data_IF_448559015219
#
_entry.id   IF_448559015219
#
_cell.length_a   1.000
_cell.length_b   1.000
_cell.length_c   1.000
_cell.angle_alpha   90.00
_cell.angle_beta   90.00
_cell.angle_gamma   90.00
#
_symmetry.space_group_name_H-M   'P 1'
#
loop_
_entity.id
_entity.type
_entity.pdbx_description
1 polymer ?
2 non-polymer ?
3 non-polymer ?
4 non-polymer ?
5 non-polymer ?
6 water ?
#
# COMPACT_ATOMS: atom_id res chain seq x y z
N UNK A 1 14.83 10.88 -11.10
CA UNK A 1 15.56 10.06 -12.13
C UNK A 1 14.74 9.06 -12.92
N UNK A 2 15.35 7.92 -13.26
CA UNK A 2 14.67 6.89 -14.04
C UNK A 2 13.82 6.04 -13.17
N UNK A 3 14.38 5.71 -12.01
CA UNK A 3 13.70 4.86 -11.04
C UNK A 3 13.09 5.61 -9.87
N UNK A 4 11.77 5.75 -9.92
CA UNK A 4 11.06 6.46 -8.89
C UNK A 4 10.15 5.54 -8.07
N UNK A 5 10.28 5.56 -6.74
CA UNK A 5 9.44 4.74 -5.88
C UNK A 5 8.28 5.56 -5.32
N UNK A 6 7.12 4.95 -5.18
CA UNK A 6 5.95 5.65 -4.64
C UNK A 6 5.37 4.79 -3.53
N UNK A 7 5.64 5.15 -2.29
CA UNK A 7 5.13 4.40 -1.16
C UNK A 7 4.39 5.31 -0.18
N UNK A 8 3.56 4.72 0.68
CA UNK A 8 2.79 5.51 1.63
C UNK A 8 3.62 5.81 2.85
N UNK A 9 3.57 7.04 3.35
CA UNK A 9 4.36 7.41 4.52
C UNK A 9 3.69 7.08 5.82
N UNK A 10 2.38 6.82 5.81
CA UNK A 10 1.72 6.54 7.06
C UNK A 10 1.27 5.11 7.29
N UNK A 11 -0.04 4.90 7.39
CA UNK A 11 -0.61 3.56 7.60
C UNK A 11 -1.50 3.15 6.44
N UNK A 12 -1.06 3.39 5.21
CA UNK A 12 -1.85 3.04 4.04
C UNK A 12 -2.88 4.10 3.68
N UNK A 13 -3.52 3.93 2.54
CA UNK A 13 -4.56 4.85 2.10
C UNK A 13 -4.17 6.30 1.98
N UNK A 14 -2.91 6.56 1.67
CA UNK A 14 -2.42 7.92 1.53
C UNK A 14 -2.79 8.53 0.18
N UNK A 15 -3.05 7.70 -0.81
CA UNK A 15 -3.41 8.18 -2.14
C UNK A 15 -2.36 7.77 -3.17
N UNK A 16 -1.78 6.59 -2.97
CA UNK A 16 -0.74 6.07 -3.83
C UNK A 16 -1.24 5.82 -5.23
N UNK A 17 -2.31 5.06 -5.36
CA UNK A 17 -2.81 4.79 -6.67
C UNK A 17 -2.85 6.02 -7.55
N UNK A 18 -3.67 7.00 -7.18
CA UNK A 18 -3.79 8.20 -7.99
C UNK A 18 -2.47 8.74 -8.47
N UNK A 19 -1.51 8.85 -7.57
CA UNK A 19 -0.21 9.43 -7.90
C UNK A 19 0.58 8.61 -8.91
N UNK A 20 0.43 7.28 -8.87
CA UNK A 20 1.13 6.44 -9.81
C UNK A 20 0.49 6.62 -11.17
N UNK A 21 -0.83 6.49 -11.25
CA UNK A 21 -1.51 6.66 -12.50
C UNK A 21 -1.14 7.97 -13.15
N UNK A 22 -1.00 9.00 -12.33
CA UNK A 22 -0.66 10.33 -12.79
C UNK A 22 0.71 10.41 -13.46
N UNK A 23 1.73 10.06 -12.67
CA UNK A 23 3.11 10.12 -13.12
C UNK A 23 3.54 9.07 -14.14
N UNK A 24 2.80 7.98 -14.25
CA UNK A 24 3.20 6.95 -15.20
C UNK A 24 3.13 7.46 -16.63
N UNK A 25 2.53 8.61 -16.81
CA UNK A 25 2.45 9.17 -18.14
C UNK A 25 3.83 9.07 -18.79
N UNK A 26 4.88 9.21 -17.99
CA UNK A 26 6.24 9.18 -18.49
C UNK A 26 7.04 7.87 -18.33
N UNK A 27 6.49 6.92 -17.58
CA UNK A 27 7.15 5.62 -17.32
C UNK A 27 6.98 4.61 -18.41
N UNK A 28 7.88 3.64 -18.49
CA UNK A 28 7.76 2.58 -19.47
C UNK A 28 7.18 1.42 -18.67
N UNK A 29 7.57 1.36 -17.40
CA UNK A 29 7.12 0.30 -16.51
C UNK A 29 6.67 0.82 -15.17
N UNK A 30 5.72 0.08 -14.60
CA UNK A 30 5.16 0.32 -13.27
C UNK A 30 5.32 -1.06 -12.63
N UNK A 31 5.83 -1.09 -11.40
CA UNK A 31 6.07 -2.36 -10.73
C UNK A 31 5.48 -2.54 -9.32
N UNK A 32 4.70 -3.60 -9.06
CA UNK A 32 4.20 -3.83 -7.71
C UNK A 32 5.26 -4.69 -7.01
N UNK A 33 5.68 -4.34 -5.81
CA UNK A 33 6.74 -5.12 -5.22
C UNK A 33 6.47 -5.79 -3.90
N UNK A 34 5.26 -5.67 -3.39
CA UNK A 34 4.94 -6.32 -2.13
C UNK A 34 3.46 -6.27 -1.86
N UNK A 35 3.01 -7.12 -0.94
CA UNK A 35 1.61 -7.16 -0.59
C UNK A 35 0.84 -8.02 -1.55
N UNK A 36 -0.47 -7.83 -1.59
CA UNK A 36 -1.31 -8.61 -2.49
C UNK A 36 -2.54 -7.82 -2.87
N UNK A 37 -3.69 -8.47 -2.83
CA UNK A 37 -4.93 -7.81 -3.16
C UNK A 37 -5.57 -7.22 -1.89
N UNK A 38 -4.77 -7.16 -0.82
CA UNK A 38 -5.22 -6.55 0.41
C UNK A 38 -5.15 -5.04 0.15
N UNK A 39 -4.39 -4.66 -0.88
CA UNK A 39 -4.29 -3.27 -1.25
C UNK A 39 -5.50 -2.90 -2.13
N UNK A 40 -5.93 -1.64 -2.01
CA UNK A 40 -7.06 -1.13 -2.78
C UNK A 40 -6.75 0.28 -3.25
N UNK A 41 -6.51 0.44 -4.55
CA UNK A 41 -6.18 1.75 -5.09
C UNK A 41 -7.24 2.23 -6.04
N UNK A 42 -7.99 3.25 -5.61
CA UNK A 42 -9.04 3.79 -6.46
C UNK A 42 -8.54 4.90 -7.38
N UNK A 43 -8.94 4.84 -8.64
CA UNK A 43 -8.54 5.86 -9.59
C UNK A 43 -9.79 6.54 -10.14
N UNK A 44 -9.65 7.81 -10.45
CA UNK A 44 -10.75 8.57 -10.98
C UNK A 44 -10.18 9.41 -12.08
N UNK A 45 -10.41 8.98 -13.31
CA UNK A 45 -9.89 9.71 -14.44
C UNK A 45 -11.02 10.36 -15.23
N UNK A 46 -11.13 11.69 -15.12
CA UNK A 46 -12.16 12.45 -15.81
C UNK A 46 -13.54 11.93 -15.46
N UNK A 47 -13.74 11.63 -14.18
CA UNK A 47 -15.03 11.12 -13.75
C UNK A 47 -15.11 9.61 -13.61
N UNK A 48 -14.40 8.89 -14.46
CA UNK A 48 -14.40 7.43 -14.40
C UNK A 48 -13.58 6.94 -13.21
N UNK A 49 -14.21 6.10 -12.41
CA UNK A 49 -13.62 5.54 -11.20
C UNK A 49 -13.21 4.07 -11.32
N UNK A 50 -11.91 3.82 -11.22
CA UNK A 50 -11.39 2.45 -11.30
C UNK A 50 -10.74 2.08 -9.98
N UNK A 51 -11.10 0.92 -9.49
CA UNK A 51 -10.55 0.43 -8.25
C UNK A 51 -9.68 -0.80 -8.53
N UNK A 52 -8.39 -0.73 -8.21
CA UNK A 52 -7.49 -1.83 -8.41
C UNK A 52 -7.03 -2.37 -7.09
N UNK A 53 -6.42 -3.55 -7.11
CA UNK A 53 -5.92 -4.19 -5.89
C UNK A 53 -4.57 -4.80 -6.19
N UNK A 54 -4.62 -5.86 -6.99
CA UNK A 54 -3.45 -6.62 -7.39
C UNK A 54 -2.76 -6.00 -8.62
N UNK A 55 -3.54 -5.62 -9.63
CA UNK A 55 -2.97 -5.04 -10.83
C UNK A 55 -2.35 -3.66 -10.57
N UNK A 56 -1.14 -3.39 -11.10
CA UNK A 56 -0.52 -2.07 -10.87
C UNK A 56 -1.32 -0.93 -11.44
N UNK A 57 -1.24 0.20 -10.74
CA UNK A 57 -1.96 1.38 -11.12
C UNK A 57 -1.53 2.05 -12.43
N UNK A 58 -0.71 1.39 -13.22
CA UNK A 58 -0.32 2.03 -14.47
C UNK A 58 -1.08 1.38 -15.60
N UNK A 59 -1.93 0.44 -15.25
CA UNK A 59 -2.67 -0.33 -16.23
C UNK A 59 -3.57 0.41 -17.21
N UNK A 60 -4.14 1.54 -16.81
CA UNK A 60 -5.02 2.29 -17.70
C UNK A 60 -4.25 3.15 -18.67
N UNK A 61 -2.95 2.95 -18.75
CA UNK A 61 -2.15 3.74 -19.66
C UNK A 61 -1.54 2.85 -20.73
N UNK A 62 -1.70 3.23 -21.99
CA UNK A 62 -1.11 2.44 -23.07
C UNK A 62 0.34 2.85 -23.22
N UNK A 63 1.18 1.92 -23.68
CA UNK A 63 2.60 2.20 -23.84
C UNK A 63 3.32 2.17 -22.49
N UNK A 64 2.68 1.52 -21.53
CA UNK A 64 3.21 1.34 -20.17
C UNK A 64 2.93 -0.10 -19.78
N UNK A 65 3.99 -0.89 -19.61
CA UNK A 65 3.84 -2.30 -19.23
C UNK A 65 3.77 -2.44 -17.70
N UNK A 66 2.80 -3.20 -17.20
CA UNK A 66 2.65 -3.39 -15.76
C UNK A 66 3.23 -4.72 -15.33
N UNK A 67 4.05 -4.68 -14.27
CA UNK A 67 4.72 -5.88 -13.80
C UNK A 67 4.42 -6.12 -12.35
N UNK A 68 4.15 -7.37 -12.02
CA UNK A 68 3.88 -7.76 -10.67
C UNK A 68 5.15 -8.47 -10.20
N UNK A 69 5.95 -7.80 -9.40
CA UNK A 69 7.20 -8.37 -8.90
C UNK A 69 7.07 -9.56 -7.99
N UNK A 70 8.18 -10.26 -7.79
CA UNK A 70 8.20 -11.46 -6.97
C UNK A 70 7.80 -11.19 -5.52
N UNK A 71 7.81 -9.92 -5.12
CA UNK A 71 7.43 -9.59 -3.75
C UNK A 71 5.94 -9.77 -3.51
N UNK A 72 5.16 -9.69 -4.58
CA UNK A 72 3.72 -9.81 -4.47
C UNK A 72 3.26 -11.25 -4.22
N UNK A 73 2.38 -11.45 -3.24
CA UNK A 73 1.87 -12.79 -3.03
C UNK A 73 0.66 -12.73 -3.96
N UNK A 74 0.52 -13.74 -4.82
CA UNK A 74 -0.53 -13.71 -5.84
C UNK A 74 -1.69 -14.70 -5.83
N UNK A 75 -2.89 -14.14 -5.78
CA UNK A 75 -4.13 -14.90 -5.78
C UNK A 75 -4.56 -14.92 -7.24
N UNK A 76 -4.60 -16.12 -7.86
CA UNK A 76 -5.00 -16.23 -9.26
C UNK A 76 -6.47 -15.91 -9.37
N UNK A 77 -7.21 -16.26 -8.32
CA UNK A 77 -8.64 -15.97 -8.26
C UNK A 77 -8.84 -14.47 -8.40
N UNK A 78 -8.26 -13.72 -7.47
CA UNK A 78 -8.37 -12.26 -7.47
C UNK A 78 -7.83 -11.67 -8.79
N UNK A 79 -6.70 -12.16 -9.26
CA UNK A 79 -6.12 -11.66 -10.52
C UNK A 79 -7.16 -11.83 -11.65
N UNK A 80 -7.80 -12.97 -11.70
CA UNK A 80 -8.80 -13.23 -12.74
C UNK A 80 -9.87 -12.18 -12.69
N UNK A 81 -10.61 -12.19 -11.59
CA UNK A 81 -11.71 -11.26 -11.33
C UNK A 81 -11.30 -9.85 -11.72
N UNK A 82 -10.08 -9.48 -11.38
CA UNK A 82 -9.61 -8.14 -11.67
C UNK A 82 -9.32 -7.94 -13.14
N UNK A 83 -8.89 -8.99 -13.83
CA UNK A 83 -8.59 -8.88 -15.25
C UNK A 83 -9.86 -8.73 -16.06
N UNK A 84 -10.85 -9.55 -15.76
CA UNK A 84 -12.12 -9.49 -16.48
C UNK A 84 -12.82 -8.13 -16.37
N UNK A 85 -12.88 -7.55 -15.17
CA UNK A 85 -13.52 -6.26 -15.02
C UNK A 85 -12.92 -5.20 -15.98
N UNK A 86 -11.59 -5.10 -16.02
CA UNK A 86 -10.92 -4.13 -16.89
C UNK A 86 -11.03 -4.53 -18.34
N UNK A 87 -10.87 -5.82 -18.61
CA UNK A 87 -10.95 -6.33 -19.97
C UNK A 87 -12.35 -5.98 -20.45
N UNK A 88 -13.31 -6.01 -19.55
CA UNK A 88 -14.68 -5.65 -19.89
C UNK A 88 -14.76 -4.16 -20.20
N UNK A 89 -14.21 -3.32 -19.34
CA UNK A 89 -14.26 -1.89 -19.59
C UNK A 89 -13.53 -1.56 -20.89
N UNK A 90 -12.86 -2.55 -21.46
CA UNK A 90 -12.16 -2.29 -22.69
C UNK A 90 -10.66 -2.19 -22.50
N UNK A 91 -10.18 -2.38 -21.27
CA UNK A 91 -8.75 -2.32 -20.99
C UNK A 91 -8.17 -3.69 -21.37
N UNK A 92 -7.17 -3.72 -22.26
CA UNK A 92 -6.47 -4.91 -22.76
C UNK A 92 -5.41 -5.45 -21.79
N UNK A 93 -5.84 -5.84 -20.59
CA UNK A 93 -4.96 -6.33 -19.53
C UNK A 93 -3.94 -7.35 -19.98
N UNK A 94 -4.43 -8.48 -20.47
CA UNK A 94 -3.56 -9.56 -20.92
C UNK A 94 -2.39 -9.08 -21.75
N UNK A 95 -2.55 -7.94 -22.42
CA UNK A 95 -1.53 -7.40 -23.28
C UNK A 95 -0.51 -6.45 -22.63
N UNK A 96 -0.87 -5.84 -21.50
CA UNK A 96 0.03 -4.91 -20.82
C UNK A 96 0.65 -5.40 -19.53
N UNK A 97 0.22 -6.56 -19.05
CA UNK A 97 0.70 -7.12 -17.79
C UNK A 97 1.79 -8.17 -17.93
N UNK A 98 2.62 -8.32 -16.91
CA UNK A 98 3.69 -9.30 -16.88
C UNK A 98 3.87 -9.74 -15.43
N UNK A 99 4.12 -11.02 -15.23
CA UNK A 99 4.31 -11.55 -13.88
C UNK A 99 5.72 -12.12 -13.70
N UNK A 100 6.03 -12.44 -12.45
CA UNK A 100 7.29 -13.00 -12.07
C UNK A 100 6.92 -14.37 -11.57
N UNK A 101 7.56 -15.39 -12.14
CA UNK A 101 7.32 -16.79 -11.75
C UNK A 101 7.76 -17.05 -10.31
N UNK A 102 8.20 -15.99 -9.63
CA UNK A 102 8.69 -16.12 -8.27
C UNK A 102 7.65 -15.69 -7.23
N UNK A 103 6.52 -15.18 -7.68
CA UNK A 103 5.45 -14.77 -6.76
C UNK A 103 4.85 -15.95 -6.04
N UNK A 104 4.77 -15.91 -4.71
CA UNK A 104 4.14 -17.09 -4.10
C UNK A 104 2.68 -17.10 -4.52
N UNK A 105 1.94 -18.16 -4.23
CA UNK A 105 0.50 -18.20 -4.57
C UNK A 105 -0.38 -18.19 -3.33
N UNK A 106 -1.46 -17.43 -3.38
CA UNK A 106 -2.38 -17.41 -2.26
C UNK A 106 -3.52 -18.25 -2.78
N UNK A 107 -3.80 -19.31 -2.04
CA UNK A 107 -4.87 -20.23 -2.39
C UNK A 107 -5.85 -20.35 -1.23
N UNK A 108 -7.02 -20.90 -1.54
CA UNK A 108 -8.10 -21.03 -0.57
C UNK A 108 -7.66 -21.28 0.87
N UNK A 109 -6.74 -22.20 1.06
CA UNK A 109 -6.32 -22.50 2.41
C UNK A 109 -5.66 -21.34 3.16
N UNK A 110 -5.17 -20.34 2.44
CA UNK A 110 -4.53 -19.22 3.11
C UNK A 110 -5.58 -18.31 3.69
N UNK A 111 -6.63 -18.05 2.91
CA UNK A 111 -7.71 -17.19 3.38
C UNK A 111 -8.35 -17.80 4.60
N UNK A 112 -8.45 -19.12 4.59
CA UNK A 112 -9.04 -19.90 5.69
C UNK A 112 -8.20 -19.84 6.96
N UNK A 113 -6.89 -19.98 6.80
CA UNK A 113 -5.96 -19.92 7.93
C UNK A 113 -6.01 -18.53 8.53
N UNK A 114 -6.05 -17.55 7.63
CA UNK A 114 -6.10 -16.12 7.97
C UNK A 114 -7.32 -15.81 8.83
N UNK A 115 -8.49 -16.30 8.41
CA UNK A 115 -9.70 -16.09 9.17
C UNK A 115 -9.61 -16.87 10.49
N UNK A 116 -9.15 -18.10 10.43
CA UNK A 116 -9.01 -18.89 11.64
C UNK A 116 -8.09 -18.24 12.68
N UNK A 117 -6.90 -17.81 12.26
CA UNK A 117 -5.96 -17.18 13.18
C UNK A 117 -6.54 -15.91 13.77
N UNK A 118 -7.32 -15.17 12.98
CA UNK A 118 -7.89 -13.93 13.48
C UNK A 118 -8.97 -14.16 14.52
N UNK A 119 -9.83 -15.14 14.28
CA UNK A 119 -10.89 -15.45 15.22
C UNK A 119 -10.27 -15.98 16.52
N UNK A 120 -9.13 -16.66 16.39
CA UNK A 120 -8.42 -17.21 17.54
C UNK A 120 -7.68 -16.12 18.32
N UNK A 121 -7.25 -15.05 17.64
CA UNK A 121 -6.56 -13.93 18.29
C UNK A 121 -7.56 -13.25 19.22
N UNK A 122 -8.83 -13.53 18.99
CA UNK A 122 -9.89 -12.98 19.81
C UNK A 122 -9.91 -11.48 19.88
N UNK A 123 -9.75 -10.95 21.09
CA UNK A 123 -9.77 -9.52 21.31
C UNK A 123 -8.53 -8.83 20.76
N UNK A 124 -7.45 -9.59 20.61
CA UNK A 124 -6.20 -9.07 20.11
C UNK A 124 -6.02 -9.32 18.62
N UNK A 125 -7.13 -9.46 17.91
CA UNK A 125 -7.09 -9.69 16.48
C UNK A 125 -6.47 -8.46 15.86
N UNK A 126 -5.77 -8.68 14.76
CA UNK A 126 -5.05 -7.66 14.02
C UNK A 126 -5.91 -6.70 13.18
N UNK A 127 -6.91 -7.23 12.48
CA UNK A 127 -7.74 -6.36 11.65
C UNK A 127 -7.39 -6.61 10.21
N UNK A 128 -6.93 -7.83 9.96
CA UNK A 128 -6.50 -8.36 8.67
C UNK A 128 -7.49 -8.14 7.54
N UNK A 129 -7.01 -8.02 6.29
CA UNK A 129 -7.96 -7.88 5.20
C UNK A 129 -8.71 -9.20 4.94
N UNK A 130 -8.24 -10.31 5.50
CA UNK A 130 -8.91 -11.60 5.31
C UNK A 130 -8.70 -12.24 3.94
N UNK A 131 -7.68 -11.76 3.22
CA UNK A 131 -7.32 -12.26 1.88
C UNK A 131 -6.17 -13.28 1.91
N UNK A 132 -5.79 -13.77 3.09
CA UNK A 132 -4.73 -14.76 3.19
C UNK A 132 -3.30 -14.32 2.88
N UNK A 133 -3.01 -13.04 3.10
CA UNK A 133 -1.70 -12.47 2.83
C UNK A 133 -0.61 -12.98 3.78
N UNK A 134 -0.88 -12.91 5.08
CA UNK A 134 0.11 -13.39 6.03
C UNK A 134 0.34 -14.86 5.80
N UNK A 135 -0.73 -15.67 5.72
CA UNK A 135 -0.46 -17.09 5.50
C UNK A 135 0.39 -17.37 4.27
N UNK A 136 0.16 -16.66 3.19
CA UNK A 136 0.94 -16.87 1.98
C UNK A 136 2.44 -16.55 2.21
N UNK A 137 2.69 -15.46 2.93
CA UNK A 137 4.05 -15.03 3.22
C UNK A 137 4.73 -15.98 4.18
N UNK A 138 3.91 -16.69 4.95
CA UNK A 138 4.43 -17.64 5.91
C UNK A 138 4.87 -18.92 5.22
N UNK A 139 4.10 -19.39 4.26
CA UNK A 139 4.48 -20.58 3.51
C UNK A 139 5.78 -20.30 2.76
N UNK A 140 5.91 -19.10 2.20
CA UNK A 140 7.11 -18.69 1.48
C UNK A 140 8.36 -18.76 2.36
N UNK A 141 8.43 -17.99 3.43
CA UNK A 141 9.63 -18.06 4.25
C UNK A 141 9.81 -19.42 4.90
N UNK A 142 8.79 -20.26 4.89
CA UNK A 142 8.94 -21.57 5.51
C UNK A 142 9.40 -22.53 4.43
N UNK A 143 9.57 -21.97 3.25
CA UNK A 143 10.01 -22.71 2.08
C UNK A 143 9.06 -23.83 1.68
N UNK A 144 7.83 -23.83 2.18
CA UNK A 144 6.90 -24.87 1.76
C UNK A 144 5.94 -24.47 0.64
N UNK A 145 5.79 -23.17 0.41
CA UNK A 145 4.86 -22.66 -0.60
C UNK A 145 5.07 -22.85 -2.09
N UNK A 146 3.96 -22.65 -2.83
CA UNK A 146 3.92 -22.76 -4.27
C UNK A 146 4.14 -21.38 -4.84
N UNK A 147 4.69 -21.30 -6.05
CA UNK A 147 4.94 -20.02 -6.68
C UNK A 147 4.42 -20.15 -8.10
N UNK A 148 4.21 -19.04 -8.80
CA UNK A 148 3.71 -19.17 -10.15
C UNK A 148 4.50 -20.18 -10.94
N UNK A 149 5.82 -20.11 -10.79
CA UNK A 149 6.70 -21.01 -11.50
C UNK A 149 6.29 -22.46 -11.41
N UNK A 150 5.84 -22.87 -10.21
CA UNK A 150 5.40 -24.24 -9.97
C UNK A 150 4.35 -24.72 -10.96
N UNK A 151 3.65 -23.79 -11.59
CA UNK A 151 2.60 -24.13 -12.54
C UNK A 151 3.11 -24.61 -13.90
N UNK A 152 4.38 -24.38 -14.19
CA UNK A 152 4.92 -24.84 -15.46
C UNK A 152 4.82 -26.36 -15.56
N UNK A 153 4.73 -27.02 -14.41
CA UNK A 153 4.62 -28.46 -14.39
C UNK A 153 3.33 -28.84 -13.64
N UNK A 154 2.28 -29.06 -14.43
CA UNK A 154 0.95 -29.41 -13.92
C UNK A 154 1.01 -30.62 -13.00
N UNK A 155 1.78 -31.62 -13.42
CA UNK A 155 1.93 -32.86 -12.67
C UNK A 155 2.55 -32.66 -11.30
N UNK A 156 3.67 -31.95 -11.26
CA UNK A 156 4.35 -31.69 -10.01
C UNK A 156 3.50 -30.78 -9.15
N UNK A 157 2.91 -29.76 -9.76
CA UNK A 157 2.07 -28.83 -8.99
C UNK A 157 1.12 -29.62 -8.13
N UNK A 158 0.60 -30.70 -8.69
CA UNK A 158 -0.32 -31.56 -7.97
C UNK A 158 0.38 -32.20 -6.79
N UNK A 159 1.50 -32.86 -7.03
CA UNK A 159 2.22 -33.51 -5.94
C UNK A 159 2.49 -32.55 -4.78
N UNK A 160 3.06 -31.38 -5.09
CA UNK A 160 3.39 -30.39 -4.07
C UNK A 160 2.16 -29.86 -3.35
N UNK A 161 1.13 -29.51 -4.12
CA UNK A 161 -0.10 -29.00 -3.53
C UNK A 161 -0.66 -29.91 -2.45
N UNK A 162 -0.60 -31.23 -2.68
CA UNK A 162 -1.11 -32.22 -1.73
C UNK A 162 -0.40 -32.17 -0.39
N UNK A 163 0.93 -32.13 -0.40
CA UNK A 163 1.68 -32.08 0.85
C UNK A 163 1.33 -30.82 1.63
N UNK A 164 1.39 -29.67 0.96
CA UNK A 164 1.09 -28.42 1.62
C UNK A 164 -0.32 -28.44 2.21
N UNK A 165 -1.32 -28.83 1.42
CA UNK A 165 -2.68 -28.88 1.95
C UNK A 165 -2.78 -29.91 3.09
N UNK A 166 -2.11 -31.04 2.94
CA UNK A 166 -2.16 -32.02 4.01
C UNK A 166 -1.82 -31.31 5.33
N UNK A 167 -0.73 -30.56 5.32
CA UNK A 167 -0.26 -29.85 6.51
C UNK A 167 -1.22 -28.79 7.03
N UNK A 168 -1.76 -27.99 6.11
CA UNK A 168 -2.67 -26.91 6.50
C UNK A 168 -4.00 -27.38 6.99
N UNK A 169 -4.60 -28.36 6.32
CA UNK A 169 -5.88 -28.89 6.77
C UNK A 169 -5.74 -29.54 8.15
N UNK A 170 -4.60 -30.16 8.42
CA UNK A 170 -4.38 -30.76 9.74
C UNK A 170 -4.46 -29.65 10.77
N UNK A 171 -3.85 -28.51 10.46
CA UNK A 171 -3.85 -27.34 11.36
C UNK A 171 -5.28 -26.90 11.61
N UNK A 172 -6.00 -26.68 10.52
CA UNK A 172 -7.37 -26.20 10.54
C UNK A 172 -8.30 -27.08 11.34
N UNK A 173 -8.48 -28.29 10.84
CA UNK A 173 -9.36 -29.23 11.48
C UNK A 173 -9.01 -29.56 12.92
N UNK A 174 -7.79 -30.02 13.15
CA UNK A 174 -7.38 -30.41 14.48
C UNK A 174 -7.11 -29.27 15.44
N UNK A 175 -6.52 -28.19 14.96
CA UNK A 175 -6.19 -27.10 15.87
C UNK A 175 -7.17 -25.93 15.91
N UNK A 176 -7.56 -25.41 14.75
CA UNK A 176 -8.50 -24.31 14.75
C UNK A 176 -9.92 -24.88 14.71
N UNK A 177 -10.04 -26.20 14.80
CA UNK A 177 -11.35 -26.84 14.78
C UNK A 177 -12.19 -26.33 13.61
N UNK A 178 -11.55 -26.00 12.50
CA UNK A 178 -12.28 -25.44 11.36
C UNK A 178 -12.47 -26.36 10.17
N UNK A 179 -13.31 -25.93 9.24
CA UNK A 179 -13.59 -26.70 8.04
C UNK A 179 -12.32 -26.91 7.21
N UNK A 180 -12.15 -28.12 6.68
CA UNK A 180 -10.98 -28.41 5.86
C UNK A 180 -11.20 -27.81 4.49
N UNK A 181 -10.12 -27.49 3.79
CA UNK A 181 -10.26 -26.95 2.45
C UNK A 181 -10.10 -28.08 1.45
N UNK A 182 -11.01 -28.19 0.50
CA UNK A 182 -10.93 -29.27 -0.46
C UNK A 182 -9.79 -29.17 -1.45
N UNK A 183 -8.88 -30.14 -1.37
CA UNK A 183 -7.72 -30.25 -2.24
C UNK A 183 -8.09 -30.21 -3.72
N UNK A 184 -8.96 -31.13 -4.13
CA UNK A 184 -9.42 -31.25 -5.51
C UNK A 184 -10.02 -29.99 -6.08
N UNK A 185 -10.80 -29.30 -5.28
CA UNK A 185 -11.41 -28.05 -5.71
C UNK A 185 -10.29 -27.09 -6.10
N UNK A 186 -9.40 -26.83 -5.12
CA UNK A 186 -8.27 -25.92 -5.33
C UNK A 186 -7.41 -26.34 -6.51
N UNK A 187 -7.16 -27.63 -6.64
CA UNK A 187 -6.36 -28.12 -7.73
C UNK A 187 -7.02 -27.76 -9.06
N UNK A 188 -8.34 -27.97 -9.11
CA UNK A 188 -9.12 -27.70 -10.31
C UNK A 188 -9.20 -26.23 -10.62
N UNK A 189 -9.58 -25.44 -9.61
CA UNK A 189 -9.69 -24.00 -9.74
C UNK A 189 -8.40 -23.45 -10.32
N UNK A 190 -7.29 -23.80 -9.68
CA UNK A 190 -5.98 -23.32 -10.08
C UNK A 190 -5.58 -23.75 -11.46
N UNK A 191 -5.66 -25.06 -11.70
CA UNK A 191 -5.29 -25.62 -12.99
C UNK A 191 -5.95 -24.91 -14.16
N UNK A 192 -7.13 -24.35 -13.89
CA UNK A 192 -7.91 -23.67 -14.91
C UNK A 192 -7.43 -22.27 -15.31
N UNK A 193 -6.53 -21.71 -14.50
CA UNK A 193 -5.99 -20.38 -14.77
C UNK A 193 -4.49 -20.50 -14.97
N UNK A 194 -3.98 -21.69 -14.68
CA UNK A 194 -2.55 -21.98 -14.81
C UNK A 194 -1.97 -21.46 -16.11
N UNK A 195 -2.70 -21.62 -17.20
CA UNK A 195 -2.22 -21.18 -18.50
C UNK A 195 -2.33 -19.68 -18.78
N UNK A 196 -3.12 -18.99 -17.97
CA UNK A 196 -3.26 -17.55 -18.14
C UNK A 196 -2.02 -16.95 -17.51
N UNK A 197 -1.77 -17.42 -16.30
CA UNK A 197 -0.63 -16.98 -15.51
C UNK A 197 0.70 -17.21 -16.22
N UNK A 198 1.07 -18.48 -16.37
CA UNK A 198 2.33 -18.87 -16.98
C UNK A 198 2.66 -18.18 -18.30
N UNK A 199 1.63 -17.71 -19.00
CA UNK A 199 1.83 -17.04 -20.28
C UNK A 199 2.21 -15.58 -20.13
N UNK A 200 2.06 -15.03 -18.93
CA UNK A 200 2.37 -13.62 -18.69
C UNK A 200 3.66 -13.51 -17.92
N UNK A 201 4.30 -14.64 -17.67
CA UNK A 201 5.56 -14.66 -16.96
C UNK A 201 6.74 -13.99 -17.67
N UNK A 202 7.63 -13.39 -16.89
CA UNK A 202 8.81 -12.74 -17.40
C UNK A 202 9.85 -12.68 -16.29
N UNK A 203 11.14 -12.74 -16.65
CA UNK A 203 12.19 -12.63 -15.65
C UNK A 203 12.39 -11.14 -15.36
N UNK A 204 11.64 -10.67 -14.38
CA UNK A 204 11.63 -9.28 -13.95
C UNK A 204 12.94 -8.61 -13.62
N UNK A 205 13.79 -9.26 -12.83
CA UNK A 205 15.06 -8.64 -12.48
C UNK A 205 15.88 -8.39 -13.71
N UNK A 206 15.90 -9.37 -14.61
CA UNK A 206 16.68 -9.21 -15.84
C UNK A 206 16.08 -8.04 -16.63
N UNK A 207 14.76 -8.01 -16.71
CA UNK A 207 14.07 -6.94 -17.43
C UNK A 207 14.38 -5.56 -16.87
N UNK A 208 14.31 -5.46 -15.53
CA UNK A 208 14.58 -4.21 -14.83
C UNK A 208 16.03 -3.79 -14.99
N UNK A 209 16.93 -4.75 -15.06
CA UNK A 209 18.31 -4.36 -15.26
C UNK A 209 18.49 -3.85 -16.69
N UNK A 210 17.79 -4.44 -17.66
CA UNK A 210 17.90 -4.01 -19.04
C UNK A 210 17.40 -2.61 -19.17
N UNK A 211 16.18 -2.37 -18.67
CA UNK A 211 15.56 -1.06 -18.74
C UNK A 211 16.46 -0.01 -18.11
N UNK A 212 17.19 -0.42 -17.08
CA UNK A 212 18.10 0.49 -16.40
C UNK A 212 19.21 0.94 -17.34
N UNK A 213 19.67 0.01 -18.19
CA UNK A 213 20.74 0.27 -19.15
C UNK A 213 20.27 1.12 -20.34
N UNK A 214 18.99 1.00 -20.67
CA UNK A 214 18.43 1.78 -21.76
C UNK A 214 17.93 3.13 -21.26
N UNK A 215 17.92 3.30 -19.95
CA UNK A 215 17.46 4.54 -19.37
C UNK A 215 15.95 4.62 -19.22
N UNK A 216 15.25 3.52 -19.43
CA UNK A 216 13.81 3.53 -19.27
C UNK A 216 13.43 4.14 -17.91
N UNK A 217 12.20 4.64 -17.85
CA UNK A 217 11.61 5.23 -16.65
C UNK A 217 10.77 4.17 -15.95
N UNK A 218 11.17 3.79 -14.75
CA UNK A 218 10.44 2.79 -13.99
C UNK A 218 9.84 3.42 -12.75
N UNK A 219 8.57 3.06 -12.49
CA UNK A 219 7.77 3.57 -11.37
C UNK A 219 7.43 2.39 -10.49
N UNK A 220 7.91 2.35 -9.26
CA UNK A 220 7.57 1.24 -8.38
C UNK A 220 6.41 1.71 -7.51
N UNK A 221 5.35 0.93 -7.51
CA UNK A 221 4.14 1.20 -6.76
C UNK A 221 4.09 0.41 -5.46
N UNK A 222 4.18 1.09 -4.32
CA UNK A 222 4.13 0.38 -3.06
C UNK A 222 2.69 0.22 -2.62
N UNK A 223 2.41 -0.70 -1.69
CA UNK A 223 1.05 -0.90 -1.17
C UNK A 223 1.11 -0.63 0.32
N UNK A 224 -0.02 -0.55 0.99
CA UNK A 224 -0.03 -0.26 2.42
C UNK A 224 0.83 0.97 2.76
N UNK A 225 1.48 0.97 3.92
CA UNK A 225 2.27 2.14 4.31
C UNK A 225 3.38 1.81 5.27
N UNK A 226 4.34 2.73 5.38
CA UNK A 226 5.52 2.57 6.24
C UNK A 226 5.28 1.98 7.61
N UNK A 227 4.27 2.43 8.32
CA UNK A 227 4.08 1.91 9.67
C UNK A 227 3.40 0.56 9.84
N UNK A 228 3.19 -0.13 8.72
CA UNK A 228 2.61 -1.45 8.71
C UNK A 228 3.68 -2.44 8.20
N UNK A 229 4.93 -1.98 8.09
CA UNK A 229 6.08 -2.79 7.65
C UNK A 229 6.35 -3.84 8.72
N UNK A 230 6.39 -5.09 8.29
CA UNK A 230 6.62 -6.23 9.19
C UNK A 230 7.82 -6.05 10.12
N UNK A 231 8.74 -5.20 9.73
CA UNK A 231 9.93 -4.96 10.53
C UNK A 231 9.86 -3.71 11.36
N UNK A 232 9.70 -2.59 10.67
CA UNK A 232 9.68 -1.29 11.29
C UNK A 232 8.32 -0.79 11.70
N UNK A 233 7.29 -1.58 11.47
CA UNK A 233 5.96 -1.14 11.86
C UNK A 233 5.59 -1.34 13.33
N UNK A 234 4.31 -1.13 13.59
CA UNK A 234 3.77 -1.27 14.92
C UNK A 234 3.36 -2.72 15.16
N UNK A 235 4.33 -3.61 15.01
CA UNK A 235 4.16 -5.06 15.21
C UNK A 235 3.43 -5.32 16.54
N UNK A 236 2.49 -6.27 16.55
CA UNK A 236 2.07 -7.09 15.42
C UNK A 236 0.99 -6.52 14.58
N UNK A 237 0.50 -5.33 14.91
CA UNK A 237 -0.56 -4.74 14.09
C UNK A 237 0.15 -4.22 12.88
N UNK A 238 0.43 -5.12 11.97
CA UNK A 238 1.20 -4.74 10.81
C UNK A 238 0.90 -5.73 9.68
N UNK A 239 1.29 -5.40 8.45
CA UNK A 239 1.04 -6.33 7.35
C UNK A 239 2.30 -7.19 7.26
N UNK A 240 2.23 -8.35 6.62
CA UNK A 240 3.39 -9.23 6.58
C UNK A 240 4.44 -9.07 5.50
N UNK A 241 4.59 -7.87 4.94
CA UNK A 241 5.60 -7.68 3.91
C UNK A 241 6.32 -6.41 4.30
N UNK A 242 7.41 -6.09 3.62
CA UNK A 242 8.14 -4.86 3.92
C UNK A 242 7.55 -3.76 3.03
N UNK A 243 6.85 -2.84 3.65
CA UNK A 243 6.24 -1.78 2.92
C UNK A 243 7.25 -0.65 2.67
N UNK A 244 8.31 -0.59 3.48
CA UNK A 244 9.34 0.44 3.34
C UNK A 244 10.12 0.30 2.01
N UNK A 245 10.86 1.34 1.62
CA UNK A 245 11.57 1.34 0.33
C UNK A 245 12.52 0.16 0.06
N UNK A 246 13.06 -0.44 1.11
CA UNK A 246 13.95 -1.56 0.91
C UNK A 246 13.26 -2.70 0.18
N UNK A 247 11.94 -2.85 0.39
CA UNK A 247 11.19 -3.90 -0.28
C UNK A 247 11.19 -3.73 -1.79
N UNK A 248 11.64 -2.59 -2.30
CA UNK A 248 11.65 -2.47 -3.74
C UNK A 248 12.69 -3.40 -4.32
N UNK A 249 13.90 -3.40 -3.76
CA UNK A 249 14.97 -4.25 -4.28
C UNK A 249 14.66 -5.71 -4.05
N UNK A 250 14.23 -5.98 -2.84
CA UNK A 250 13.88 -7.30 -2.39
C UNK A 250 12.74 -7.93 -3.19
N UNK A 251 11.70 -7.14 -3.45
CA UNK A 251 10.53 -7.62 -4.16
C UNK A 251 10.49 -7.48 -5.65
N UNK A 252 11.48 -6.79 -6.22
CA UNK A 252 11.52 -6.63 -7.67
C UNK A 252 12.83 -7.17 -8.26
N UNK A 253 13.92 -7.12 -7.49
CA UNK A 253 15.18 -7.64 -8.03
C UNK A 253 16.08 -6.54 -8.57
N UNK A 254 15.71 -5.29 -8.38
CA UNK A 254 16.50 -4.16 -8.82
C UNK A 254 17.55 -3.84 -7.76
N UNK A 255 18.81 -3.70 -8.12
CA UNK A 255 19.81 -3.38 -7.12
C UNK A 255 19.45 -2.11 -6.37
N UNK A 256 19.71 -2.04 -5.06
CA UNK A 256 19.38 -0.84 -4.29
C UNK A 256 20.09 0.41 -4.72
N UNK A 257 21.26 0.26 -5.34
CA UNK A 257 21.96 1.45 -5.77
C UNK A 257 21.24 2.11 -6.92
N UNK A 258 20.16 1.51 -7.38
CA UNK A 258 19.45 2.06 -8.52
C UNK A 258 18.15 2.82 -8.29
N UNK A 259 17.76 3.02 -7.03
CA UNK A 259 16.54 3.77 -6.71
C UNK A 259 17.00 5.21 -6.78
N UNK A 260 16.40 6.02 -7.67
CA UNK A 260 16.81 7.42 -7.85
C UNK A 260 16.15 8.48 -7.02
N UNK A 261 14.85 8.26 -6.77
CA UNK A 261 14.01 9.19 -6.04
C UNK A 261 12.94 8.36 -5.34
N UNK A 262 12.65 8.72 -4.09
CA UNK A 262 11.62 8.04 -3.33
C UNK A 262 10.55 9.05 -2.93
N UNK A 263 9.38 8.93 -3.53
CA UNK A 263 8.28 9.84 -3.29
C UNK A 263 7.40 9.28 -2.18
N UNK A 264 7.27 10.01 -1.07
CA UNK A 264 6.48 9.52 0.03
C UNK A 264 5.13 10.19 -0.01
N UNK A 265 4.06 9.42 -0.18
CA UNK A 265 2.71 9.99 -0.21
C UNK A 265 2.36 10.28 1.24
N UNK A 266 1.84 11.50 1.45
CA UNK A 266 1.50 11.97 2.78
C UNK A 266 0.10 12.53 2.76
N UNK A 267 -0.85 11.80 3.37
CA UNK A 267 -2.23 12.29 3.42
C UNK A 267 -2.25 13.46 4.42
N UNK A 268 -2.99 14.52 4.11
CA UNK A 268 -3.02 15.71 4.98
C UNK A 268 -3.41 15.49 6.45
N UNK A 269 -3.90 14.28 6.74
CA UNK A 269 -4.29 13.87 8.10
C UNK A 269 -4.13 12.35 8.16
N UNK A 270 -4.21 11.79 9.37
CA UNK A 270 -4.04 10.36 9.57
C UNK A 270 -5.30 9.52 9.56
N UNK A 271 -5.11 8.26 9.16
CA UNK A 271 -6.14 7.22 9.17
C UNK A 271 -5.44 5.88 9.44
N UNK A 272 -6.23 4.91 9.89
CA UNK A 272 -5.76 3.58 10.21
C UNK A 272 -6.95 2.63 10.09
N UNK A 273 -6.75 1.51 9.39
CA UNK A 273 -7.77 0.49 9.23
C UNK A 273 -7.24 -0.73 9.95
N UNK A 274 -8.00 -1.23 10.90
CA UNK A 274 -7.57 -2.39 11.64
C UNK A 274 -7.14 -1.90 12.99
N UNK A 275 -6.74 -2.82 13.85
CA UNK A 275 -6.30 -2.47 15.19
C UNK A 275 -4.90 -1.89 15.15
N UNK A 276 -4.44 -1.34 16.27
CA UNK A 276 -3.09 -0.79 16.30
C UNK A 276 -2.95 0.59 16.90
N UNK A 277 -1.84 0.87 17.56
CA UNK A 277 -1.67 2.19 18.15
C UNK A 277 -1.78 3.31 17.11
N UNK A 278 -2.39 4.41 17.53
CA UNK A 278 -2.64 5.60 16.71
C UNK A 278 -2.69 6.73 17.76
N UNK A 279 -1.54 7.27 18.16
CA UNK A 279 -1.48 8.34 19.16
C UNK A 279 -2.29 9.60 18.91
N UNK A 280 -2.53 9.82 17.63
CA UNK A 280 -3.20 11.00 17.12
C UNK A 280 -4.68 10.84 16.76
N UNK A 281 -5.30 9.76 17.21
CA UNK A 281 -6.70 9.47 16.91
C UNK A 281 -7.71 10.43 17.52
N UNK A 282 -8.71 10.79 16.71
CA UNK A 282 -9.76 11.71 17.13
C UNK A 282 -11.06 10.99 17.41
N UNK A 283 -11.71 11.32 18.51
CA UNK A 283 -12.99 10.71 18.81
C UNK A 283 -14.04 11.82 19.00
N UNK A 284 -13.89 12.95 18.33
CA UNK A 284 -14.83 14.05 18.52
C UNK A 284 -15.43 14.52 17.23
N UNK A 285 -16.00 15.71 17.24
CA UNK A 285 -16.63 16.26 16.04
C UNK A 285 -15.64 16.28 14.87
N UNK A 286 -14.41 16.67 15.17
CA UNK A 286 -13.35 16.73 14.17
C UNK A 286 -13.10 15.35 13.64
N UNK A 287 -13.03 14.38 14.54
CA UNK A 287 -12.80 13.01 14.13
C UNK A 287 -13.91 12.60 13.17
N UNK A 288 -15.13 13.01 13.49
CA UNK A 288 -16.34 12.72 12.70
C UNK A 288 -16.30 13.42 11.34
N UNK A 289 -15.85 14.67 11.36
CA UNK A 289 -15.74 15.53 10.19
C UNK A 289 -14.73 15.03 9.17
N UNK A 290 -13.60 14.55 9.68
CA UNK A 290 -12.53 14.04 8.84
C UNK A 290 -12.97 12.78 8.14
N UNK A 291 -13.70 11.91 8.84
CA UNK A 291 -14.20 10.67 8.22
C UNK A 291 -15.30 10.94 7.19
N UNK A 292 -16.27 11.74 7.57
CA UNK A 292 -17.33 12.01 6.63
C UNK A 292 -16.74 12.75 5.44
N UNK A 293 -15.85 13.69 5.70
CA UNK A 293 -15.26 14.43 4.58
C UNK A 293 -14.26 13.61 3.79
N UNK A 294 -13.55 12.72 4.46
CA UNK A 294 -12.57 11.91 3.78
C UNK A 294 -13.23 10.79 2.99
N UNK A 295 -14.40 10.35 3.45
CA UNK A 295 -15.13 9.28 2.81
C UNK A 295 -14.33 7.98 2.85
N UNK A 296 -13.72 7.70 3.99
CA UNK A 296 -12.90 6.50 4.17
C UNK A 296 -13.80 5.45 4.82
N UNK A 297 -14.81 5.00 4.10
CA UNK A 297 -15.72 4.03 4.70
C UNK A 297 -15.36 2.56 4.68
N UNK A 298 -14.68 2.12 3.62
CA UNK A 298 -14.32 0.72 3.55
C UNK A 298 -15.18 -0.03 2.56
N UNK A 299 -14.85 -1.30 2.38
CA UNK A 299 -15.58 -2.13 1.45
C UNK A 299 -16.57 -2.92 2.28
N UNK A 300 -16.27 -3.04 3.56
CA UNK A 300 -17.14 -3.80 4.43
C UNK A 300 -16.89 -3.54 5.90
N UNK A 301 -17.62 -4.29 6.70
CA UNK A 301 -17.55 -4.25 8.15
C UNK A 301 -16.09 -4.19 8.57
N UNK A 302 -15.75 -3.21 9.38
CA UNK A 302 -14.38 -3.08 9.85
C UNK A 302 -13.36 -2.37 8.96
N UNK A 303 -13.76 -1.88 7.79
CA UNK A 303 -12.83 -1.19 6.89
C UNK A 303 -13.08 0.32 6.96
N UNK A 304 -13.83 0.72 7.98
CA UNK A 304 -14.12 2.13 8.21
C UNK A 304 -12.88 2.67 8.88
N UNK A 305 -12.14 3.45 8.11
CA UNK A 305 -10.88 4.02 8.53
C UNK A 305 -10.97 4.95 9.73
N UNK A 306 -10.04 4.80 10.67
CA UNK A 306 -9.99 5.65 11.83
C UNK A 306 -9.31 6.93 11.37
N UNK A 307 -9.55 8.06 12.03
CA UNK A 307 -8.97 9.33 11.60
C UNK A 307 -8.30 10.10 12.74
N UNK A 308 -7.45 11.05 12.41
CA UNK A 308 -6.78 11.80 13.45
C UNK A 308 -5.89 12.87 12.85
N UNK A 309 -5.23 13.67 13.67
CA UNK A 309 -4.33 14.70 13.15
C UNK A 309 -3.05 14.14 12.51
N UNK A 310 -2.51 14.85 11.52
CA UNK A 310 -1.26 14.44 10.88
C UNK A 310 -0.22 14.26 12.02
N UNK A 311 0.51 13.15 11.99
CA UNK A 311 1.50 12.85 13.02
C UNK A 311 2.91 13.00 12.44
N UNK A 312 3.54 14.13 12.72
CA UNK A 312 4.87 14.48 12.28
C UNK A 312 6.00 13.71 12.95
N UNK A 313 5.72 13.12 14.11
CA UNK A 313 6.74 12.34 14.82
C UNK A 313 6.90 11.05 14.06
N UNK A 314 5.75 10.46 13.71
CA UNK A 314 5.67 9.22 12.94
C UNK A 314 6.13 9.43 11.49
N UNK A 315 5.84 10.60 10.90
CA UNK A 315 6.24 10.90 9.53
C UNK A 315 7.74 11.05 9.40
N UNK A 316 8.35 11.74 10.36
CA UNK A 316 9.79 11.91 10.36
C UNK A 316 10.47 10.54 10.39
N UNK A 317 9.82 9.55 11.00
CA UNK A 317 10.35 8.19 11.06
C UNK A 317 10.25 7.50 9.68
N UNK A 318 9.21 7.83 8.93
CA UNK A 318 9.05 7.26 7.59
C UNK A 318 10.05 7.95 6.72
N UNK A 319 10.46 9.15 7.10
CA UNK A 319 11.46 9.89 6.33
C UNK A 319 12.80 9.15 6.37
N UNK A 320 13.31 8.78 7.54
CA UNK A 320 14.60 8.10 7.59
C UNK A 320 14.58 6.67 7.10
N UNK A 321 13.54 5.93 7.40
CA UNK A 321 13.50 4.54 6.96
C UNK A 321 13.48 4.37 5.45
N UNK A 322 13.02 5.40 4.75
CA UNK A 322 12.88 5.33 3.28
C UNK A 322 13.82 6.20 2.48
N UNK A 323 14.62 7.02 3.15
CA UNK A 323 15.48 7.98 2.46
C UNK A 323 14.61 8.74 1.46
N UNK A 324 13.45 9.22 1.95
CA UNK A 324 12.50 9.97 1.11
C UNK A 324 13.21 11.14 0.46
N UNK A 325 12.76 11.56 -0.71
CA UNK A 325 13.38 12.68 -1.35
C UNK A 325 12.31 13.71 -1.70
N UNK A 326 11.06 13.36 -1.41
CA UNK A 326 9.96 14.28 -1.69
C UNK A 326 8.66 13.74 -1.12
N UNK A 327 7.75 14.64 -0.76
CA UNK A 327 6.44 14.27 -0.25
C UNK A 327 5.38 14.62 -1.32
N UNK A 328 4.20 14.03 -1.23
CA UNK A 328 3.09 14.37 -2.13
C UNK A 328 1.96 14.48 -1.15
N UNK A 329 1.50 15.70 -0.94
CA UNK A 329 0.44 15.94 0.02
C UNK A 329 -0.87 15.69 -0.64
N UNK A 330 -1.69 14.82 -0.07
CA UNK A 330 -2.97 14.52 -0.66
C UNK A 330 -4.05 14.88 0.34
N UNK A 331 -5.28 15.05 -0.16
CA UNK A 331 -6.45 15.37 0.65
C UNK A 331 -6.38 16.62 1.50
N UNK A 332 -5.62 17.62 1.05
CA UNK A 332 -5.49 18.87 1.78
C UNK A 332 -6.88 19.47 1.97
N UNK A 333 -7.72 19.32 0.96
CA UNK A 333 -9.09 19.82 0.96
C UNK A 333 -10.01 19.25 2.03
N UNK A 334 -9.71 18.08 2.58
CA UNK A 334 -10.57 17.52 3.61
C UNK A 334 -10.55 18.43 4.84
N UNK A 335 -9.50 19.22 4.97
CA UNK A 335 -9.35 20.13 6.10
C UNK A 335 -10.05 21.47 5.88
N UNK A 336 -10.47 21.76 4.66
CA UNK A 336 -11.14 23.03 4.39
C UNK A 336 -12.23 23.39 5.43
N UNK A 337 -12.30 24.65 5.81
CA UNK A 337 -13.32 25.07 6.74
C UNK A 337 -13.07 24.91 8.22
N UNK A 338 -12.20 23.99 8.60
CA UNK A 338 -11.89 23.80 10.02
C UNK A 338 -11.34 25.12 10.59
N UNK A 339 -11.64 25.40 11.85
CA UNK A 339 -11.19 26.65 12.49
C UNK A 339 -9.70 26.69 12.71
N UNK A 340 -9.18 25.59 13.25
CA UNK A 340 -7.78 25.45 13.53
C UNK A 340 -7.38 24.02 13.23
N UNK A 341 -6.16 23.87 12.74
CA UNK A 341 -5.62 22.59 12.36
C UNK A 341 -4.51 22.23 13.34
N UNK A 342 -4.19 20.96 13.49
CA UNK A 342 -3.13 20.58 14.43
C UNK A 342 -2.20 19.50 13.94
N UNK A 343 -0.96 19.55 14.40
CA UNK A 343 0.00 18.53 14.05
C UNK A 343 0.91 18.19 15.19
N UNK A 344 1.05 16.87 15.41
CA UNK A 344 1.85 16.32 16.47
C UNK A 344 3.33 16.54 16.21
N UNK A 345 4.02 17.14 17.18
CA UNK A 345 5.44 17.39 17.00
C UNK A 345 6.35 16.65 18.00
N UNK A 346 5.73 15.98 18.98
CA UNK A 346 6.47 15.23 19.97
C UNK A 346 5.50 14.31 20.68
N UNK A 347 6.03 13.36 21.43
CA UNK A 347 5.18 12.43 22.16
C UNK A 347 5.57 12.61 23.62
N UNK A 348 4.58 12.66 24.50
CA UNK A 348 4.88 12.80 25.91
C UNK A 348 4.84 11.40 26.48
N UNK A 349 5.98 10.91 26.97
CA UNK A 349 6.00 9.58 27.54
C UNK A 349 5.25 9.55 28.87
N UNK A 350 4.70 8.39 29.23
CA UNK A 350 3.95 8.27 30.48
C UNK A 350 4.73 8.90 31.65
N UNK A 351 6.03 8.64 31.66
CA UNK A 351 6.95 9.14 32.67
C UNK A 351 7.36 10.58 32.40
N UNK A 352 6.43 11.35 31.86
CA UNK A 352 6.68 12.76 31.57
C UNK A 352 7.70 13.10 30.50
N UNK A 353 8.47 12.11 30.08
CA UNK A 353 9.50 12.31 29.07
C UNK A 353 8.93 12.67 27.68
N UNK A 354 9.31 13.84 27.15
CA UNK A 354 8.86 14.30 25.83
C UNK A 354 9.84 13.95 24.72
N UNK A 355 9.57 12.88 23.98
CA UNK A 355 10.45 12.42 22.90
C UNK A 355 10.03 12.86 21.49
N UNK A 356 10.96 12.74 20.54
CA UNK A 356 10.67 13.13 19.16
C UNK A 356 10.78 12.00 18.15
N UNK A 357 10.99 10.79 18.66
CA UNK A 357 11.11 9.61 17.83
C UNK A 357 10.02 8.65 18.28
N UNK A 358 9.50 7.88 17.35
CA UNK A 358 8.42 6.97 17.67
C UNK A 358 8.94 5.65 18.24
N UNK A 359 8.09 4.98 19.03
CA UNK A 359 8.42 3.69 19.63
C UNK A 359 8.39 2.66 18.50
N UNK A 360 8.78 1.42 18.78
CA UNK A 360 8.76 0.39 17.77
C UNK A 360 7.57 -0.55 17.94
N UNK A 361 7.68 -1.51 18.85
CA UNK A 361 6.61 -2.47 19.08
C UNK A 361 5.35 -1.75 19.57
N UNK A 362 4.20 -2.25 19.15
CA UNK A 362 2.90 -1.67 19.52
C UNK A 362 2.75 -1.45 21.02
N UNK A 363 3.31 -2.36 21.80
CA UNK A 363 3.20 -2.25 23.25
C UNK A 363 3.94 -1.03 23.73
N UNK A 364 4.97 -0.63 23.00
CA UNK A 364 5.77 0.51 23.42
C UNK A 364 5.00 1.83 23.19
N UNK A 365 3.89 1.75 22.47
CA UNK A 365 3.10 2.93 22.17
C UNK A 365 1.97 3.15 23.17
N UNK A 366 1.54 2.08 23.83
CA UNK A 366 0.44 2.09 24.79
C UNK A 366 0.09 3.31 25.62
N UNK A 367 1.07 4.11 26.02
CA UNK A 367 0.72 5.28 26.81
C UNK A 367 1.15 6.65 26.34
N UNK A 368 1.62 6.76 25.09
CA UNK A 368 2.09 8.04 24.59
C UNK A 368 0.90 8.95 24.34
N UNK A 369 1.13 10.25 24.52
CA UNK A 369 0.11 11.26 24.28
C UNK A 369 0.75 12.24 23.31
N UNK A 370 0.02 12.67 22.29
CA UNK A 370 0.65 13.61 21.37
C UNK A 370 0.80 15.02 21.94
N UNK A 371 1.75 15.76 21.41
CA UNK A 371 1.97 17.12 21.80
C UNK A 371 1.85 17.84 20.46
N UNK A 372 0.77 18.58 20.26
CA UNK A 372 0.49 19.26 19.00
C UNK A 372 1.01 20.65 18.87
N UNK A 373 0.87 21.17 17.65
CA UNK A 373 1.18 22.55 17.31
C UNK A 373 -0.15 22.94 16.67
N UNK A 374 -0.78 24.00 17.13
CA UNK A 374 -2.06 24.36 16.58
C UNK A 374 -1.90 25.56 15.68
N UNK A 375 -2.57 25.53 14.55
CA UNK A 375 -2.48 26.67 13.67
C UNK A 375 -3.81 26.87 13.01
N UNK A 376 -4.02 28.06 12.45
CA UNK A 376 -5.28 28.39 11.78
C UNK A 376 -5.63 27.59 10.53
N UNK A 377 -6.90 27.17 10.48
CA UNK A 377 -7.40 26.45 9.33
C UNK A 377 -7.68 27.47 8.25
N UNK A 378 -8.53 27.15 7.29
CA UNK A 378 -8.83 28.08 6.22
C UNK A 378 -10.23 27.81 5.77
N UNK A 379 -10.95 28.88 5.43
CA UNK A 379 -12.35 28.77 5.01
C UNK A 379 -12.50 28.54 3.52
N UNK A 380 -11.65 29.18 2.73
CA UNK A 380 -11.75 29.00 1.29
C UNK A 380 -11.43 27.59 0.84
N UNK A 381 -12.07 27.20 -0.25
CA UNK A 381 -11.89 25.88 -0.84
C UNK A 381 -10.55 25.70 -1.54
N UNK A 382 -9.97 24.52 -1.32
CA UNK A 382 -8.70 24.14 -1.91
C UNK A 382 -8.98 22.96 -2.84
N UNK A 383 -10.21 22.46 -2.76
CA UNK A 383 -10.58 21.35 -3.61
C UNK A 383 -10.40 21.76 -5.05
N UNK A 384 -9.75 20.90 -5.85
CA UNK A 384 -9.57 21.18 -7.26
C UNK A 384 -8.55 22.23 -7.65
N UNK A 385 -7.98 22.95 -6.70
CA UNK A 385 -6.97 23.95 -7.06
C UNK A 385 -5.77 23.27 -7.72
N UNK A 386 -5.38 23.81 -8.87
CA UNK A 386 -4.26 23.30 -9.68
C UNK A 386 -3.06 24.23 -9.58
N UNK A 387 -3.31 25.47 -9.17
CA UNK A 387 -2.25 26.46 -9.04
C UNK A 387 -1.92 26.71 -7.57
N UNK A 388 -0.62 26.81 -7.25
CA UNK A 388 -0.19 27.05 -5.88
C UNK A 388 -0.68 28.41 -5.41
N UNK A 389 -0.49 29.43 -6.23
CA UNK A 389 -0.89 30.79 -5.93
C UNK A 389 -2.35 30.89 -5.53
N UNK A 390 -3.12 29.86 -5.90
CA UNK A 390 -4.54 29.85 -5.57
C UNK A 390 -4.82 29.22 -4.22
N UNK A 391 -3.78 28.88 -3.49
CA UNK A 391 -3.97 28.27 -2.19
C UNK A 391 -4.00 29.34 -1.13
N UNK A 392 -4.86 29.18 -0.11
CA UNK A 392 -4.94 30.19 0.95
C UNK A 392 -3.71 30.17 1.86
N UNK A 393 -3.20 31.35 2.21
CA UNK A 393 -2.02 31.47 3.06
C UNK A 393 -1.94 30.40 4.15
N UNK A 394 -2.99 30.29 4.96
CA UNK A 394 -3.03 29.31 6.05
C UNK A 394 -2.71 27.90 5.56
N UNK A 395 -3.18 27.57 4.35
CA UNK A 395 -2.94 26.25 3.75
C UNK A 395 -1.46 26.17 3.39
N UNK A 396 -0.94 27.21 2.77
CA UNK A 396 0.46 27.26 2.42
C UNK A 396 1.33 27.18 3.66
N UNK A 397 0.87 27.75 4.77
CA UNK A 397 1.67 27.71 6.00
C UNK A 397 1.66 26.30 6.55
N UNK A 398 0.55 25.62 6.40
CA UNK A 398 0.47 24.27 6.91
C UNK A 398 1.55 23.45 6.17
N UNK A 399 1.60 23.65 4.87
CA UNK A 399 2.54 22.97 4.02
C UNK A 399 3.98 23.27 4.46
N UNK A 400 4.34 24.55 4.51
CA UNK A 400 5.68 24.92 4.93
C UNK A 400 6.08 24.35 6.30
N UNK A 401 5.14 24.26 7.24
CA UNK A 401 5.52 23.74 8.54
C UNK A 401 5.88 22.26 8.46
N UNK A 402 5.20 21.54 7.58
CA UNK A 402 5.48 20.11 7.38
C UNK A 402 6.88 20.01 6.81
N UNK A 403 7.24 20.93 5.90
CA UNK A 403 8.56 20.94 5.31
C UNK A 403 9.68 21.31 6.29
N UNK A 404 9.37 22.13 7.30
CA UNK A 404 10.40 22.51 8.27
C UNK A 404 10.62 21.44 9.30
N UNK A 405 9.53 20.80 9.72
CA UNK A 405 9.62 19.74 10.73
C UNK A 405 10.32 18.48 10.22
N UNK A 406 10.01 18.10 8.98
CA UNK A 406 10.54 16.90 8.36
C UNK A 406 11.83 17.11 7.58
N UNK A 407 12.05 18.33 7.09
CA UNK A 407 13.25 18.56 6.33
C UNK A 407 13.13 18.10 4.90
N UNK A 408 11.96 17.61 4.50
CA UNK A 408 11.70 17.13 3.14
C UNK A 408 10.74 18.06 2.39
N UNK A 409 11.01 18.37 1.12
CA UNK A 409 10.13 19.24 0.36
C UNK A 409 8.86 18.56 -0.09
N UNK A 410 7.80 19.33 -0.20
CA UNK A 410 6.55 18.81 -0.69
C UNK A 410 6.51 19.16 -2.17
N UNK A 411 6.75 18.17 -3.03
CA UNK A 411 6.82 18.37 -4.47
C UNK A 411 5.56 18.27 -5.29
N UNK A 412 4.59 17.53 -4.79
CA UNK A 412 3.31 17.40 -5.50
C UNK A 412 2.19 17.60 -4.48
N UNK A 413 1.12 18.24 -4.92
CA UNK A 413 -0.01 18.47 -4.02
C UNK A 413 -1.27 18.03 -4.74
N UNK A 414 -2.01 17.10 -4.14
CA UNK A 414 -3.24 16.60 -4.72
C UNK A 414 -4.38 17.39 -4.07
N UNK A 415 -5.24 17.97 -4.89
CA UNK A 415 -6.34 18.79 -4.38
C UNK A 415 -7.69 18.23 -4.77
N UNK A 416 -7.71 16.97 -5.16
CA UNK A 416 -8.97 16.35 -5.53
C UNK A 416 -8.72 14.94 -5.99
N UNK A 417 -9.74 14.09 -5.97
CA UNK A 417 -9.62 12.70 -6.40
C UNK A 417 -9.31 12.49 -7.88
N UNK A 418 -9.47 13.53 -8.70
CA UNK A 418 -9.18 13.36 -10.13
C UNK A 418 -7.71 13.46 -10.45
N UNK A 419 -7.32 12.71 -11.48
CA UNK A 419 -5.96 12.67 -11.98
C UNK A 419 -5.49 14.07 -12.36
N UNK A 420 -6.43 14.92 -12.79
CA UNK A 420 -6.10 16.25 -13.21
C UNK A 420 -6.14 17.29 -12.11
N UNK A 421 -6.69 16.93 -10.96
CA UNK A 421 -6.78 17.86 -9.82
C UNK A 421 -5.52 17.74 -8.97
N UNK A 422 -4.41 18.17 -9.54
CA UNK A 422 -3.11 18.04 -8.90
C UNK A 422 -2.16 19.17 -9.30
N UNK A 423 -1.21 19.47 -8.44
CA UNK A 423 -0.20 20.48 -8.73
C UNK A 423 1.16 19.80 -8.71
N UNK A 424 1.84 19.71 -9.85
CA UNK A 424 3.14 19.11 -9.81
C UNK A 424 4.18 20.20 -9.70
N UNK A 425 4.65 20.42 -8.49
CA UNK A 425 5.66 21.43 -8.25
C UNK A 425 7.00 20.97 -8.86
N UNK A 426 7.41 19.74 -8.55
CA UNK A 426 8.64 19.17 -9.09
C UNK A 426 8.38 17.73 -9.47
N UNK A 427 8.68 17.38 -10.71
CA UNK A 427 8.47 16.02 -11.18
C UNK A 427 9.63 15.14 -10.71
N UNK A 428 9.31 13.93 -10.21
CA UNK A 428 10.31 12.98 -9.73
C UNK A 428 11.22 12.51 -10.88
N UNK A 429 10.66 12.47 -12.07
CA UNK A 429 11.41 12.04 -13.22
C UNK A 429 12.32 13.11 -13.73
N UNK A 430 12.18 14.31 -13.16
CA UNK A 430 13.00 15.44 -13.55
C UNK A 430 14.13 15.71 -12.59
N UNK A 431 14.01 15.17 -11.37
CA UNK A 431 15.05 15.34 -10.36
C UNK A 431 16.12 14.23 -10.45
X LIG B 1 -4.15 4.42 -1.68
X LIG B 1 -4.89 5.52 -1.16
X LIG B 1 -4.77 3.23 -1.13
X LIG B 1 -4.21 4.53 -3.11
X LIG B 1 -2.79 4.51 -1.23
X LIG C 1 -11.01 -1.70 1.63
X LIG C 1 -9.88 -1.95 2.53
X LIG C 1 -11.44 -2.91 1.05
X LIG C 1 -10.66 -0.77 0.61
X LIG C 1 -12.09 -1.20 2.40
X LIG D 1 -3.21 0.25 0.60
X LIG D 1 -3.08 -0.97 1.32
X LIG D 1 -4.53 0.40 0.02
X LIG D 1 -3.04 1.32 1.52
X LIG D 1 -2.19 0.43 -0.41
X LIG E 1 -6.28 1.97 0.03
X LIG F 1 -3.94 -2.40 6.58
X LIG F 1 -3.96 -1.45 7.37
X LIG F 1 -4.04 -2.18 5.22
X LIG F 1 -3.98 -3.42 4.63
X LIG F 1 -4.07 -3.64 3.47
X LIG F 1 -3.84 -4.38 5.61
X LIG F 1 -3.82 -3.82 6.86
X LIG F 1 -4.99 -4.49 7.60
X LIG F 1 -6.16 -3.66 7.60
X LIG F 1 -4.48 -4.66 9.05
X LIG F 1 -4.49 -3.38 9.70
X LIG F 1 -3.04 -5.08 8.77
X LIG F 1 -2.66 -4.26 7.66
X LIG F 1 -2.92 -6.57 8.38
X LIG F 1 -3.74 -6.87 7.27
X LIG F 1 -3.29 -7.88 6.10
X LIG F 1 -2.65 -7.11 5.04
X LIG F 1 -4.56 -8.47 5.55
X LIG F 1 -2.41 -8.92 6.57
X LIG G 1 -19.00 8.80 10.92
X LIG G 1 -17.60 8.36 10.52
X LIG G 1 -19.96 7.98 10.29
X LIG G 1 -17.36 8.42 8.71
#
# INVERSE_FOLDING_TARGET
>A
GNNVVVLGTQWGDEGKGKIVDLLTERAKYVVRYQGGHNAGHTLVINGEKTVLHLIPSGILRENVTSIIGNGVVLSPAALMKEMKELEDRGIPVRERLLLSEACPLILDYHVALDNAREKARGAKAIGTTGRGIGPAYEDKVARRGLRVGDLFDKETFAEKLKEVMEYHNFQLVNYYKAEAVDYQKVLDDTMAVADILTSMVVDVSDLLDQARQRGDFVMFEGAQGTLLDIDHGTYPYVTSSNTTAGGVATGSGLGPRYVDYVLGILKAYSTRVGAGPFPTELFDETGEFLCKQGNEFGATTGRRRRTGWLDTVAVRRAVQLNSLSGFCLTKLDVLDGLKEVKLCVAYRMPDGREVTTTPLAADDWKGVEPIYETMPGWSESTFGVKDRSGLPQAALNYIKRIEELTGVPIDIISTGPDRTETMILRDPFDA
>B hetero
1 SO4 S O1 O2 O3 O4
>C hetero
1 SO4 S O1 O2 O3 O4
>D hetero
1 SO4 S O1 O2 O3 O4
>E hetero
1 NA NA
>F hetero
1 H5P C2 O2 N3 C4 O4 N5 C1' C2' O2' C3' O3' C4' O4' C5' O5' P O1P O2P O3P
>G hetero
1 BME C1 C2 O1 S2
#
